data_IF_923549761750
#
_entry.id   IF_923549761750
#
_cell.length_a   1.000
_cell.length_b   1.000
_cell.length_c   1.000
_cell.angle_alpha   90.00
_cell.angle_beta   90.00
_cell.angle_gamma   90.00
#
_symmetry.space_group_name_H-M   'P 1'
#
loop_
_entity.id
_entity.type
_entity.pdbx_description
1 polymer ?
#
# COMPACT_ATOMS: atom_id res chain seq x y z
N UNK A 1 -12.36 36.50 3.49
CA UNK A 1 -12.18 35.96 2.58
C UNK A 1 -12.19 34.67 3.67
N UNK A 2 -12.98 33.50 3.56
CA UNK A 2 -13.01 32.41 4.29
C UNK A 2 -11.66 31.62 4.12
N UNK A 3 -10.78 31.11 4.43
CA UNK A 3 -9.44 30.07 4.17
C UNK A 3 -10.31 28.95 3.36
N UNK A 4 -9.88 28.89 1.78
CA UNK A 4 -10.09 27.57 1.06
C UNK A 4 -9.23 26.22 1.55
N UNK A 5 -8.75 25.85 2.80
CA UNK A 5 -8.51 25.04 3.11
C UNK A 5 -9.29 23.01 3.27
N UNK A 6 -10.55 23.22 3.03
CA UNK A 6 -11.23 22.58 2.96
C UNK A 6 -11.72 22.55 1.15
N UNK A 7 -10.83 22.73 0.51
CA UNK A 7 -11.27 21.89 -0.80
C UNK A 7 -11.09 20.44 -0.56
N UNK A 8 -12.31 19.81 -0.84
CA UNK A 8 -12.47 18.57 -0.63
C UNK A 8 -12.07 17.60 -1.71
N UNK A 9 -10.73 18.20 -2.22
CA UNK A 9 -10.70 17.34 -3.46
C UNK A 9 -8.95 16.22 -3.16
N UNK A 10 -8.25 17.33 -2.47
CA UNK A 10 -7.20 16.33 -1.69
C UNK A 10 -6.98 15.10 -1.62
N UNK A 11 -8.25 14.37 -1.16
CA UNK A 11 -7.93 13.16 -0.54
C UNK A 11 -8.28 11.99 -1.37
N UNK A 12 -9.02 12.22 -2.84
CA UNK A 12 -9.17 11.07 -3.51
C UNK A 12 -7.95 10.84 -4.34
N UNK A 13 -7.22 10.97 -4.51
CA UNK A 13 -6.02 10.18 -5.43
C UNK A 13 -5.08 8.88 -5.05
N UNK A 14 -4.92 8.97 -3.44
CA UNK A 14 -4.88 8.24 -2.55
C UNK A 14 -5.24 6.44 -2.45
N UNK A 15 -6.56 6.68 -3.08
CA UNK A 15 -7.09 5.49 -2.58
C UNK A 15 -7.52 4.49 -3.89
N UNK A 16 -6.69 4.71 -4.58
CA UNK A 16 -6.24 3.29 -5.71
C UNK A 16 -6.44 2.31 -5.09
N UNK A 17 -7.18 1.44 -4.29
CA UNK A 17 -7.24 0.33 -3.37
C UNK A 17 -6.15 -0.60 -4.47
N UNK A 18 -5.14 -0.87 -3.14
CA UNK A 18 -4.14 -2.52 -4.03
C UNK A 18 -4.82 -3.41 -4.07
N UNK A 19 -4.07 -4.21 -5.20
CA UNK A 19 -4.86 -5.26 -5.49
C UNK A 19 -4.34 -6.51 -6.14
N UNK A 20 -3.20 -6.55 -5.88
CA UNK A 20 -2.01 -7.59 -5.83
C UNK A 20 -1.03 -8.15 -4.32
N UNK A 21 -0.95 -8.89 -4.33
CA UNK A 21 -0.09 -9.92 -3.22
C UNK A 21 1.47 -9.59 -3.41
N UNK A 22 1.93 -8.58 -2.56
CA UNK A 22 3.09 -8.30 -2.28
C UNK A 22 4.22 -9.34 -1.23
N UNK A 23 3.54 -10.47 -0.85
CA UNK A 23 4.27 -11.34 -0.56
C UNK A 23 5.47 -11.88 -1.14
N UNK A 24 6.85 -12.13 -0.61
CA UNK A 24 8.05 -12.40 -1.33
C UNK A 24 7.12 -13.76 -1.98
N UNK A 25 6.73 -14.75 -1.32
CA UNK A 25 6.00 -15.95 -2.47
C UNK A 25 5.10 -15.71 -1.62
N UNK A 26 4.62 -15.60 -2.85
CA UNK A 26 2.75 -15.92 -3.44
C UNK A 26 2.33 -17.35 -3.71
N UNK A 27 1.06 -18.30 -2.30
CA UNK A 27 0.60 -19.27 -2.93
C UNK A 27 -0.48 -19.41 -3.11
N UNK A 28 -1.05 -18.32 -3.77
CA UNK A 28 -2.53 -18.28 -4.53
C UNK A 28 -2.10 -19.34 -5.78
N UNK A 29 -3.09 -20.29 -6.18
CA UNK A 29 -2.89 -21.12 -7.15
C UNK A 29 -3.30 -20.35 -7.99
N UNK A 30 -4.23 -19.12 -8.49
CA UNK A 30 -4.33 -18.55 -9.36
C UNK A 30 -3.29 -17.15 -10.09
N UNK A 31 -2.41 -17.36 -8.94
CA UNK A 31 -1.73 -16.18 -9.23
C UNK A 31 -2.09 -14.72 -8.18
N UNK A 32 -0.91 -13.77 -8.07
CA UNK A 32 -0.86 -12.64 -7.47
C UNK A 32 -1.89 -11.51 -7.36
N UNK A 33 -2.63 -11.22 -8.11
CA UNK A 33 -3.49 -10.51 -8.58
C UNK A 33 -5.12 -11.27 -7.66
N UNK A 34 -5.23 -12.30 -7.85
CA UNK A 34 -5.98 -13.48 -7.62
C UNK A 34 -6.82 -12.91 -6.08
N UNK A 35 -7.44 -12.24 -5.39
CA UNK A 35 -8.00 -12.49 -4.40
C UNK A 35 -9.60 -12.75 -3.75
N UNK A 36 -9.88 -13.60 -2.72
CA UNK A 36 -11.28 -13.50 -2.19
C UNK A 36 -12.03 -12.30 -1.23
N UNK A 37 -13.24 -12.34 -1.63
CA UNK A 37 -13.81 -11.41 -0.84
C UNK A 37 -13.66 -11.83 0.86
N UNK A 38 -13.67 -12.93 0.95
CA UNK A 38 -13.28 -14.01 2.65
C UNK A 38 -12.51 -14.88 2.44
N UNK A 39 -12.30 -15.24 3.37
CA UNK A 39 -11.46 -16.92 3.67
C UNK A 39 -9.78 -16.36 3.61
N UNK A 40 -8.97 -17.84 3.61
CA UNK A 40 -7.44 -17.48 3.46
C UNK A 40 -7.12 -16.91 2.32
N UNK A 41 -7.51 -16.76 1.44
CA UNK A 41 -7.10 -15.98 -0.19
C UNK A 41 -8.08 -14.38 -0.07
N UNK A 42 -8.39 -13.98 1.13
CA UNK A 42 -8.55 -12.50 1.50
C UNK A 42 -7.76 -11.37 1.31
N UNK A 43 -7.77 -10.62 0.46
CA UNK A 43 -6.48 -9.64 0.21
C UNK A 43 -6.43 -8.48 1.71
N UNK A 44 -5.23 -8.65 2.51
CA UNK A 44 -5.45 -7.16 3.26
C UNK A 44 -4.31 -6.45 3.06
N UNK A 45 -4.84 -5.23 3.66
CA UNK A 45 -3.92 -4.05 2.82
C UNK A 45 -3.08 -3.96 4.51
N UNK A 46 -1.89 -3.15 4.20
CA UNK A 46 -1.45 -2.37 5.11
C UNK A 46 -2.43 -1.45 6.13
N UNK A 47 -2.55 -1.35 7.45
CA UNK A 47 -3.33 -0.99 7.84
C UNK A 47 -2.87 0.83 8.01
N UNK A 48 -1.41 1.00 7.87
CA UNK A 48 -0.88 2.42 7.64
C UNK A 48 -0.65 2.81 6.55
N UNK A 49 -0.18 2.08 5.56
CA UNK A 49 0.01 2.87 4.00
C UNK A 49 -1.03 2.46 2.84
N UNK A 50 -2.32 1.46 3.30
CA UNK A 50 -2.72 0.62 2.14
C UNK A 50 -2.09 0.60 0.53
N UNK A 51 -0.47 0.92 0.46
CA UNK A 51 0.06 0.85 -0.63
C UNK A 51 0.64 -0.50 -0.87
N UNK A 52 0.27 -1.76 0.03
CA UNK A 52 1.04 -2.73 0.10
C UNK A 52 -0.35 -3.51 0.36
N UNK A 53 0.07 -5.16 -0.21
CA UNK A 53 -1.10 -6.21 0.47
C UNK A 53 -0.37 -7.49 0.68
N UNK A 54 -1.28 -7.86 1.28
CA UNK A 54 -1.19 -9.76 0.87
C UNK A 54 -2.22 -10.32 1.28
N UNK A 55 -2.34 -11.63 0.83
CA UNK A 55 -2.96 -12.53 1.82
C UNK A 55 -2.98 -13.25 2.61
N UNK A 56 -4.04 -13.11 3.51
CA UNK A 56 -3.95 -13.82 4.84
C UNK A 56 -3.37 -14.77 4.91
N UNK A 57 -3.18 -16.04 4.14
CA UNK A 57 -1.84 -17.31 3.97
C UNK A 57 -0.71 -17.07 3.44
N UNK A 58 -0.50 -15.88 2.93
CA UNK A 58 0.68 -15.29 2.07
C UNK A 58 1.49 -14.85 3.32
N UNK A 59 1.10 -14.34 4.29
CA UNK A 59 1.87 -13.01 5.52
C UNK A 59 2.13 -14.53 7.14
N UNK A 60 1.55 -15.62 6.76
CA UNK A 60 1.55 -16.89 7.94
C UNK A 60 1.08 -16.45 9.35
N UNK A 61 0.05 -14.97 8.96
CA UNK A 61 -0.81 -14.54 9.47
C UNK A 61 -1.90 -15.59 10.88
N UNK A 62 -2.33 -15.56 12.03
CA UNK A 62 -3.22 -15.92 12.68
C UNK A 62 -5.12 -16.19 11.53
N UNK A 63 -5.62 -16.98 11.42
CA UNK A 63 -6.45 -16.78 10.45
C UNK A 63 -7.75 -15.59 11.47
N UNK A 64 -7.35 -15.52 12.43
CA UNK A 64 -7.85 -14.54 13.35
C UNK A 64 -7.70 -12.84 13.17
N UNK A 65 -6.71 -12.92 12.45
CA UNK A 65 -5.85 -11.54 12.07
C UNK A 65 -6.46 -11.01 11.32
N UNK A 66 -7.48 -9.71 11.16
CA UNK A 66 -7.99 -8.92 10.14
C UNK A 66 -7.29 -7.79 9.89
N UNK A 67 -5.75 -7.46 10.48
CA UNK A 67 -5.12 -5.81 10.23
C UNK A 67 -3.70 -6.81 10.12
N UNK A 68 -2.84 -6.35 9.26
CA UNK A 68 -1.96 -6.32 8.91
C UNK A 68 -0.87 -5.00 8.55
N UNK A 69 0.39 -5.28 8.80
CA UNK A 69 1.33 -3.93 8.39
C UNK A 69 2.25 -4.68 7.46
N UNK A 70 3.03 -4.02 5.89
CA UNK A 70 4.06 -4.25 5.93
C UNK A 70 5.14 -3.95 6.63
N UNK A 71 6.37 -4.69 5.71
CA UNK A 71 7.23 -4.71 7.11
C UNK A 71 8.16 -3.37 6.87
N UNK A 72 7.98 -2.61 6.34
CA UNK A 72 8.28 -0.92 6.17
C UNK A 72 7.01 -0.19 7.12
N UNK A 73 6.05 -0.55 7.66
CA UNK A 73 5.19 -0.15 8.92
C UNK A 73 5.48 -0.81 10.12
N UNK A 74 5.88 -1.90 10.31
CA UNK A 74 5.72 -2.53 10.98
C UNK A 74 7.36 -2.47 11.82
N UNK A 75 7.99 -2.11 11.03
CA UNK A 75 9.31 -2.20 11.52
C UNK A 75 9.73 -0.59 12.33
N UNK A 76 8.93 0.31 11.92
CA UNK A 76 8.75 1.69 12.55
C UNK A 76 9.01 1.72 14.06
N UNK A 77 9.43 0.85 14.75
CA UNK A 77 9.43 0.42 16.30
C UNK A 77 10.71 0.59 16.71
N UNK A 78 11.77 1.03 15.71
CA UNK A 78 13.12 0.82 16.78
C UNK A 78 14.27 1.69 15.60
N UNK A 79 14.70 2.97 15.90
CA UNK A 79 15.50 3.41 15.21
C UNK A 79 14.70 4.70 13.88
N UNK A 80 15.36 5.99 13.90
CA UNK A 80 14.83 7.30 13.84
C UNK A 80 15.32 6.55 11.93
N UNK A 81 14.56 7.20 11.18
CA UNK A 81 15.04 8.08 10.06
C UNK A 81 13.24 8.25 9.36
N UNK A 82 12.75 9.30 9.41
CA UNK A 82 12.32 10.25 8.47
C UNK A 82 12.89 10.24 7.03
N UNK A 83 12.16 9.52 6.42
CA UNK A 83 11.88 10.82 4.98
C UNK A 83 10.91 9.69 3.97
N UNK A 84 9.45 9.68 4.25
CA UNK A 84 8.49 9.41 2.93
C UNK A 84 9.68 10.30 1.56
N UNK A 85 10.29 9.86 1.11
CA UNK A 85 10.44 10.19 -0.55
C UNK A 85 10.22 8.66 -1.11
N UNK A 86 9.00 7.96 -1.18
CA UNK A 86 8.74 7.77 -2.42
C UNK A 86 8.73 8.56 -3.80
N UNK A 87 10.20 8.30 -4.41
CA UNK A 87 10.47 9.05 -5.36
C UNK A 87 9.93 8.65 -6.51
N UNK A 88 8.70 9.35 -6.94
CA UNK A 88 7.94 9.57 -8.14
C UNK A 88 8.71 10.67 -8.75
N UNK A 89 10.03 10.06 -9.29
CA UNK A 89 10.89 10.59 -10.56
C UNK A 89 9.98 10.73 -11.40
N UNK A 90 8.95 11.22 -11.68
CA UNK A 90 8.42 11.48 -13.37
C UNK A 90 8.92 12.75 -13.41
N UNK A 91 10.42 12.21 -14.18
CA UNK A 91 11.34 13.14 -14.96
C UNK A 91 10.46 13.43 -15.72
N UNK A 92 9.64 14.57 -16.04
CA UNK A 92 9.32 15.32 -17.81
C UNK A 92 10.32 16.25 -17.98
N UNK A 93 11.41 15.86 -19.01
CA UNK A 93 12.08 16.33 -19.94
C UNK A 93 11.29 17.60 -20.73
N UNK A 94 11.74 18.70 -19.78
CA UNK A 94 11.22 19.73 -21.05
C UNK A 94 12.65 20.07 -21.37
N UNK A 95 13.16 20.01 -22.78
CA UNK A 95 14.33 20.86 -23.33
C UNK A 95 13.79 22.27 -24.10
N UNK A 96 14.40 22.59 -23.54
CA UNK A 96 14.20 24.64 -24.24
C UNK A 96 15.50 24.55 -24.81
N UNK A 97 15.79 24.82 -26.27
CA UNK A 97 16.66 24.90 -26.87
C UNK A 97 15.63 26.36 -27.92
N UNK A 98 16.06 27.25 -28.19
CA UNK A 98 16.69 28.26 -28.28
C UNK A 98 17.02 29.15 -29.88
#
# INVERSE_FOLDING_TARGET
RKPTWWDAGADAMWRERHRRCDASRCLHPEGREQAEGEGPWGLLLCSSCAAEGTHRRCSVLADSTDTWECNTCAGVGTGKRQTAACHWAGARQGLAAG
#
